data_IF_283713415072
#
_entry.id   IF_283713415072
#
_cell.length_a   1.000
_cell.length_b   1.000
_cell.length_c   1.000
_cell.angle_alpha   90.00
_cell.angle_beta   90.00
_cell.angle_gamma   90.00
#
_symmetry.space_group_name_H-M   'P 1'
#
loop_
_entity.id
_entity.type
_entity.pdbx_description
1 polymer ?
#
# COMPACT_ATOMS: atom_id res chain seq x y z
N UNK A 1 -22.75 16.56 5.74
CA UNK A 1 -22.13 16.41 7.25
C UNK A 1 -21.59 17.47 7.92
N UNK A 2 -21.75 17.49 9.41
CA UNK A 2 -21.36 18.77 10.03
C UNK A 2 -19.60 18.74 10.16
N UNK A 3 -19.21 19.78 9.83
CA UNK A 3 -17.24 20.40 9.52
C UNK A 3 -16.73 19.41 10.27
N UNK A 4 -17.61 19.29 11.40
CA UNK A 4 -16.43 18.72 12.78
C UNK A 4 -15.94 17.12 12.33
N UNK A 5 -16.47 16.65 11.79
CA UNK A 5 -16.64 15.12 11.46
C UNK A 5 -15.66 15.06 10.20
N UNK A 6 -15.45 15.91 9.57
CA UNK A 6 -14.74 16.08 7.99
C UNK A 6 -13.12 15.93 8.32
N UNK A 7 -12.63 14.50 8.20
CA UNK A 7 -11.22 14.45 8.49
C UNK A 7 -10.20 14.91 7.02
N UNK A 8 -9.39 15.95 7.17
CA UNK A 8 -8.96 16.61 6.08
C UNK A 8 -8.03 14.94 5.37
N UNK A 9 -8.38 15.06 4.29
CA UNK A 9 -7.45 13.89 3.32
C UNK A 9 -6.63 14.35 1.95
N UNK A 10 -5.86 14.20 1.80
CA UNK A 10 -4.72 14.40 0.29
C UNK A 10 -4.44 13.21 -0.47
N UNK A 11 -5.66 12.42 -1.00
CA UNK A 11 -5.56 11.38 -1.61
C UNK A 11 -5.11 11.68 -3.31
N UNK A 12 -4.67 12.79 -3.87
CA UNK A 12 -4.08 12.81 -4.65
C UNK A 12 -2.61 12.70 -4.92
N UNK A 13 -2.00 11.86 -5.31
CA UNK A 13 -0.47 11.89 -5.18
C UNK A 13 0.27 13.26 -6.28
N UNK A 14 1.03 13.55 -6.25
CA UNK A 14 2.15 14.58 -7.05
C UNK A 14 2.31 13.61 -8.41
N UNK A 15 1.82 14.26 -9.60
CA UNK A 15 2.09 13.84 -10.82
C UNK A 15 3.31 13.58 -10.90
N UNK A 16 4.66 14.23 -10.16
CA UNK A 16 6.10 14.07 -10.68
C UNK A 16 6.52 12.39 -9.82
N UNK A 17 5.49 11.82 -9.21
CA UNK A 17 5.65 10.23 -8.45
C UNK A 17 4.93 9.49 -9.34
N UNK A 18 4.40 9.60 -10.36
CA UNK A 18 3.43 8.74 -11.34
C UNK A 18 3.93 8.38 -12.78
N UNK A 19 3.99 7.06 -12.66
CA UNK A 19 4.31 6.65 -14.38
C UNK A 19 3.04 5.93 -14.86
N UNK A 20 2.57 7.05 -15.81
CA UNK A 20 1.19 6.41 -16.13
C UNK A 20 1.11 5.56 -17.64
N UNK A 21 0.60 4.46 -17.80
CA UNK A 21 0.60 4.25 -19.10
C UNK A 21 -1.02 4.16 -19.30
N UNK A 22 -1.42 3.16 -20.45
CA UNK A 22 -2.59 3.18 -20.89
C UNK A 22 -3.64 2.52 -19.79
N UNK A 23 -3.20 1.15 -19.77
CA UNK A 23 -4.19 0.46 -18.36
C UNK A 23 -3.45 0.28 -17.06
N UNK A 24 -2.06 1.47 -16.82
CA UNK A 24 -1.87 0.89 -16.22
C UNK A 24 -1.12 2.45 -14.88
N UNK A 25 -0.94 2.62 -13.44
CA UNK A 25 -0.39 3.53 -12.96
C UNK A 25 0.47 3.03 -11.67
N UNK A 26 1.22 3.54 -12.02
CA UNK A 26 2.47 3.13 -10.86
C UNK A 26 2.57 4.51 -9.89
N UNK A 27 2.13 4.13 -8.31
CA UNK A 27 2.75 5.50 -7.36
C UNK A 27 3.78 5.53 -6.85
N UNK A 28 4.64 6.32 -6.77
CA UNK A 28 5.68 6.23 -5.63
C UNK A 28 5.42 7.19 -4.77
N UNK A 29 5.13 6.56 -3.83
CA UNK A 29 5.06 7.18 -2.20
C UNK A 29 6.21 7.53 -1.66
N UNK A 30 7.13 6.18 -1.03
CA UNK A 30 8.32 6.83 -1.20
C UNK A 30 9.56 5.68 -1.98
N UNK A 31 10.69 5.98 -1.65
CA UNK A 31 11.57 5.19 -2.87
C UNK A 31 11.20 3.60 -2.41
N UNK A 32 10.41 3.23 -1.12
CA UNK A 32 10.06 1.81 -0.98
C UNK A 32 8.98 1.54 -1.22
N UNK A 33 8.16 2.35 -0.98
CA UNK A 33 6.31 2.35 -1.15
C UNK A 33 5.68 2.81 -2.39
N UNK A 34 4.93 1.68 -3.27
CA UNK A 34 4.48 1.77 -4.44
C UNK A 34 2.93 1.41 -4.51
N UNK A 35 2.38 2.02 -4.99
CA UNK A 35 1.33 1.93 -5.15
C UNK A 35 1.15 1.31 -6.86
N UNK A 36 0.84 0.42 -7.37
CA UNK A 36 0.47 -0.63 -8.49
C UNK A 36 -1.04 -0.39 -8.73
N UNK A 37 -1.25 -0.06 -9.88
CA UNK A 37 -2.92 0.32 -10.10
C UNK A 37 -2.92 -0.42 -11.89
N UNK A 38 -4.29 -1.41 -12.16
CA UNK A 38 -4.19 -1.72 -13.45
C UNK A 38 -5.36 -1.97 -13.69
N UNK A 39 -6.14 -1.80 -14.67
CA UNK A 39 -8.23 -1.51 -15.02
C UNK A 39 -7.57 -1.24 -16.53
N UNK A 40 -8.61 -2.37 -17.00
CA UNK A 40 -8.65 -2.36 -19.04
C UNK A 40 -8.96 -0.91 -19.19
N UNK A 41 -9.89 -0.14 -18.63
CA UNK A 41 -11.02 0.88 -19.20
C UNK A 41 -9.86 1.92 -19.07
N UNK A 42 -8.43 1.81 -18.06
CA UNK A 42 -7.79 2.96 -17.66
C UNK A 42 -8.27 4.33 -17.08
N UNK A 43 -9.34 3.72 -16.01
CA UNK A 43 -9.85 4.31 -15.22
C UNK A 43 -8.59 4.16 -13.56
N UNK A 44 -8.56 5.08 -13.23
CA UNK A 44 -7.88 4.60 -11.78
C UNK A 44 -8.80 6.05 -11.17
N UNK A 45 -8.28 5.47 -9.48
CA UNK A 45 -8.74 6.12 -8.30
C UNK A 45 -7.85 7.37 -7.56
N UNK A 46 -8.71 8.82 -7.46
CA UNK A 46 -7.28 9.80 -6.94
C UNK A 46 -8.25 9.66 -5.74
N UNK A 47 -9.23 9.20 -5.06
CA UNK A 47 -10.26 9.19 -4.20
C UNK A 47 -9.31 8.90 -2.71
N UNK A 48 -9.49 8.77 -1.40
CA UNK A 48 -9.30 8.40 -0.46
C UNK A 48 -9.91 6.97 0.03
N UNK A 49 -9.29 6.05 0.23
CA UNK A 49 -9.65 4.85 0.65
C UNK A 49 -10.17 4.61 2.21
N UNK A 50 -10.63 3.66 2.31
CA UNK A 50 -10.77 3.34 4.04
C UNK A 50 -9.20 3.07 4.61
N UNK A 51 -8.69 2.76 3.73
CA UNK A 51 -6.76 2.38 4.79
C UNK A 51 -6.22 3.81 4.02
N UNK A 52 -6.07 4.52 2.65
CA UNK A 52 -4.96 5.48 2.48
C UNK A 52 -5.86 6.51 1.85
N UNK A 53 -5.27 7.67 2.93
CA UNK A 53 -5.64 8.95 3.15
C UNK A 53 -4.96 10.55 1.89
N UNK A 54 -3.96 9.49 2.22
CA UNK A 54 -2.48 11.07 2.09
C UNK A 54 -1.34 10.29 0.78
N UNK A 55 -1.67 10.77 -0.33
CA UNK A 55 -0.82 10.07 -1.53
C UNK A 55 0.25 12.06 -1.70
N UNK A 56 0.12 12.94 -1.51
CA UNK A 56 0.72 13.75 -1.37
C UNK A 56 1.88 14.27 -0.84
N UNK A 57 2.36 12.65 -0.85
CA UNK A 57 3.94 13.02 -0.04
C UNK A 57 5.19 13.49 -0.87
N UNK A 58 6.23 13.48 -0.38
CA UNK A 58 7.24 14.83 -1.39
C UNK A 58 7.51 13.79 -2.78
N UNK A 59 8.57 14.56 -3.62
CA UNK A 59 9.27 13.99 -4.32
C UNK A 59 10.09 12.97 -4.21
N UNK A 60 9.31 11.87 -5.15
CA UNK A 60 10.84 10.39 -5.23
C UNK A 60 11.26 10.30 -6.27
N UNK A 61 12.68 10.65 -6.59
CA UNK A 61 13.61 10.67 -8.01
C UNK A 61 13.66 9.02 -8.09
N UNK A 62 13.01 9.00 -9.60
CA UNK A 62 13.52 7.97 -10.03
C UNK A 62 13.63 7.79 -11.56
N UNK A 63 14.43 6.83 -12.24
CA UNK A 63 14.89 6.78 -13.25
C UNK A 63 14.02 5.49 -13.98
N UNK A 64 13.69 6.27 -15.81
CA UNK A 64 12.82 4.85 -16.17
C UNK A 64 13.62 4.03 -17.53
N UNK A 65 13.47 3.26 -17.76
CA UNK A 65 14.49 2.32 -18.88
C UNK A 65 13.24 1.86 -19.67
N UNK A 66 13.40 1.25 -21.01
CA UNK A 66 12.89 0.51 -21.80
C UNK A 66 14.25 -0.23 -22.12
N UNK A 67 13.76 -1.70 -21.19
CA UNK A 67 14.75 -2.59 -21.74
C UNK A 67 14.45 -4.09 -22.47
N UNK A 68 14.31 -4.12 -23.60
CA UNK A 68 13.47 -5.64 -23.91
C UNK A 68 12.52 -6.18 -23.84
N UNK A 69 11.41 -4.82 -24.00
CA UNK A 69 10.08 -5.08 -24.44
C UNK A 69 9.55 -4.73 -22.66
N UNK A 70 10.43 -4.95 -21.68
CA UNK A 70 9.98 -4.65 -20.26
C UNK A 70 10.55 -2.87 -19.56
N UNK A 71 9.70 -1.68 -18.91
CA UNK A 71 9.70 -0.97 -18.02
C UNK A 71 10.57 -0.85 -16.73
N UNK A 72 11.57 -0.76 -17.07
CA UNK A 72 12.65 -0.85 -15.69
C UNK A 72 12.78 0.15 -15.18
N UNK A 73 11.98 0.32 -13.96
CA UNK A 73 11.95 1.79 -12.92
C UNK A 73 12.97 1.57 -11.75
N UNK A 74 13.77 2.63 -11.72
CA UNK A 74 14.49 2.45 -10.41
C UNK A 74 14.29 3.70 -9.64
N UNK A 75 14.33 3.28 -8.23
CA UNK A 75 14.15 4.54 -7.21
C UNK A 75 15.52 4.25 -6.31
N UNK A 76 15.71 4.97 -5.37
CA UNK A 76 17.02 5.10 -4.62
C UNK A 76 17.56 3.25 -4.39
N UNK A 77 16.10 2.98 -3.78
CA UNK A 77 16.06 1.64 -3.18
C UNK A 77 15.17 -0.27 -3.85
N UNK A 78 14.65 0.51 -4.82
CA UNK A 78 14.12 -0.72 -5.49
C UNK A 78 14.34 -0.68 -6.98
N UNK A 79 14.30 -1.79 -7.19
CA UNK A 79 13.84 -1.88 -9.04
C UNK A 79 12.76 -2.50 -9.36
N UNK A 80 12.22 -2.15 -10.06
CA UNK A 80 10.85 -2.24 -10.47
C UNK A 80 10.74 -2.87 -11.54
N UNK A 81 10.79 -4.47 -12.55
CA UNK A 81 10.75 -4.66 -14.14
C UNK A 81 8.94 -4.75 -14.26
N UNK A 82 8.80 -4.84 -15.51
CA UNK A 82 6.91 -4.45 -15.67
C UNK A 82 7.18 -4.39 -17.29
N UNK A 83 5.97 -5.05 -17.87
CA UNK A 83 5.96 -5.28 -19.38
C UNK A 83 4.67 -4.85 -19.45
N UNK A 84 4.21 -3.96 -18.58
CA UNK A 84 2.61 -3.18 -19.47
C UNK A 84 1.70 -3.97 -19.56
N UNK A 85 1.53 -4.84 -18.79
CA UNK A 85 0.22 -6.04 -19.31
C UNK A 85 -0.62 -5.95 -18.08
N UNK A 86 -1.11 -6.85 -18.33
CA UNK A 86 -2.34 -6.91 -17.17
C UNK A 86 -0.79 -8.01 -15.38
N UNK A 87 -1.36 -7.47 -14.31
CA UNK A 87 -0.12 -8.40 -13.28
C UNK A 87 -0.53 -9.74 -13.48
N UNK A 88 0.81 -10.27 -13.88
CA UNK A 88 1.29 -11.29 -13.51
C UNK A 88 2.27 -11.96 -12.87
N UNK A 89 2.78 -12.90 -12.45
CA UNK A 89 4.11 -13.54 -11.86
C UNK A 89 5.06 -13.14 -12.76
N UNK A 90 5.19 -13.61 -14.16
CA UNK A 90 6.14 -13.23 -15.23
C UNK A 90 5.99 -11.76 -15.53
N UNK A 91 5.07 -10.71 -15.43
CA UNK A 91 4.81 -9.80 -16.23
C UNK A 91 5.41 -8.43 -14.78
N UNK A 92 5.37 -8.65 -13.37
CA UNK A 92 5.80 -7.85 -12.29
C UNK A 92 6.52 -8.38 -11.56
N UNK A 93 7.78 -7.66 -11.34
CA UNK A 93 8.58 -8.06 -10.16
C UNK A 93 9.43 -6.82 -9.91
N UNK A 94 9.73 -6.60 -8.28
CA UNK A 94 10.06 -5.86 -7.67
C UNK A 94 11.66 -6.31 -6.44
N UNK A 95 12.67 -5.72 -7.07
CA UNK A 95 13.99 -6.18 -6.32
C UNK A 95 14.85 -5.13 -5.74
N UNK A 96 15.12 -5.33 -4.85
CA UNK A 96 15.93 -4.95 -3.62
C UNK A 96 17.05 -4.24 -4.40
N UNK A 97 17.88 -2.94 -4.30
CA UNK A 97 18.80 -2.61 -5.19
C UNK A 97 20.26 -2.83 -4.60
N UNK A 98 19.94 -3.27 -2.96
CA UNK A 98 21.11 -3.54 -1.73
C UNK A 98 20.31 -4.99 -0.91
N UNK A 99 21.23 -6.04 -1.24
CA UNK A 99 20.85 -6.82 -0.06
C UNK A 99 20.91 -6.68 1.11
N UNK A 100 19.50 -7.33 1.56
CA UNK A 100 19.21 -6.82 3.20
C UNK A 100 19.68 -8.18 3.92
N UNK A 101 20.92 -8.11 5.16
CA UNK A 101 21.33 -8.73 5.98
C UNK A 101 21.78 -10.04 5.10
N UNK A 102 22.77 -9.70 3.59
CA UNK A 102 23.53 -10.31 2.89
C UNK A 102 22.64 -11.25 1.61
N UNK A 103 21.16 -11.08 1.67
CA UNK A 103 20.29 -12.08 0.55
C UNK A 103 19.21 -10.66 -0.59
N UNK A 104 19.77 -11.16 -1.38
CA UNK A 104 18.78 -10.54 -2.38
C UNK A 104 17.37 -11.01 -2.16
N UNK A 105 16.82 -9.78 -2.04
CA UNK A 105 15.48 -10.12 -1.67
C UNK A 105 14.48 -9.60 -3.31
N UNK A 106 13.67 -10.24 -3.80
CA UNK A 106 12.73 -10.44 -4.57
C UNK A 106 11.50 -10.15 -4.47
N UNK A 107 10.04 -9.84 -4.77
CA UNK A 107 8.53 -9.89 -5.16
C UNK A 107 8.42 -9.91 -6.42
N UNK A 108 7.64 -10.68 -6.48
CA UNK A 108 6.81 -10.74 -7.65
C UNK A 108 5.46 -10.90 -7.17
N UNK A 109 4.75 -10.66 -8.53
CA UNK A 109 3.23 -10.62 -7.93
C UNK A 109 2.48 -11.71 -7.90
N UNK A 110 1.55 -11.95 -7.23
CA UNK A 110 0.94 -13.13 -6.56
C UNK A 110 1.75 -14.12 -5.85
N UNK A 111 3.35 -13.74 -5.38
CA UNK A 111 4.57 -14.38 -4.54
C UNK A 111 3.40 -14.67 -3.38
N UNK A 112 3.18 -15.19 -2.37
CA UNK A 112 2.68 -15.89 -1.15
C UNK A 112 3.73 -15.28 0.08
N UNK A 113 2.95 -14.59 0.66
CA UNK A 113 3.44 -14.25 2.15
C UNK A 113 3.68 -15.16 3.14
N UNK A 114 4.12 -15.93 3.12
CA UNK A 114 4.38 -16.94 3.90
C UNK A 114 4.70 -16.64 5.42
N UNK A 115 5.09 -15.74 5.49
CA UNK A 115 6.37 -15.12 6.72
C UNK A 115 5.88 -13.98 7.23
N UNK A 116 4.53 -13.46 6.94
CA UNK A 116 3.71 -12.19 7.04
C UNK A 116 3.96 -12.07 8.55
N UNK A 117 3.88 -10.99 9.12
CA UNK A 117 4.61 -10.47 10.54
C UNK A 117 2.88 -10.81 10.94
N UNK A 118 1.88 -10.66 10.16
CA UNK A 118 0.06 -10.46 10.57
C UNK A 118 0.17 -8.76 11.46
N UNK A 119 -1.41 -8.66 11.57
CA UNK A 119 -1.45 -7.38 11.75
C UNK A 119 -2.78 -8.13 12.92
N UNK A 120 -3.96 -7.61 13.52
CA UNK A 120 -4.92 -7.74 14.57
C UNK A 120 -6.14 -8.78 14.03
N UNK A 121 -6.78 -8.98 14.37
CA UNK A 121 -7.84 -9.67 14.18
C UNK A 121 -9.33 -8.26 14.82
N UNK A 122 -10.28 -8.44 13.64
CA UNK A 122 -11.42 -7.64 14.25
C UNK A 122 -12.06 -7.52 15.30
N UNK A 123 -12.21 -8.73 15.71
CA UNK A 123 -13.20 -8.84 17.18
C UNK A 123 -12.20 -10.35 17.71
N UNK A 124 -12.40 -10.06 19.02
CA UNK A 124 -12.55 -11.56 19.72
C UNK A 124 -13.88 -11.72 20.01
N UNK A 125 -14.31 -11.70 19.77
CA UNK A 125 -16.16 -12.16 20.05
C UNK A 125 -16.46 -13.32 19.38
N UNK A 126 -16.99 -14.52 20.45
CA UNK A 126 -16.85 -16.00 20.00
C UNK A 126 -15.69 -16.73 19.72
N UNK A 127 -14.51 -15.80 20.37
CA UNK A 127 -13.03 -16.38 19.86
C UNK A 127 -13.17 -17.84 21.26
N UNK A 128 -13.07 -18.91 20.79
CA UNK A 128 -12.90 -19.52 21.64
C UNK A 128 -11.45 -20.45 21.40
N UNK A 129 -10.58 -20.08 22.76
CA UNK A 129 -8.88 -20.56 21.80
C UNK A 129 -8.08 -19.72 20.40
N UNK A 130 -7.53 -20.18 19.84
CA UNK A 130 -6.56 -19.75 18.88
C UNK A 130 -7.62 -19.16 17.61
N UNK A 131 -7.45 -18.07 17.16
CA UNK A 131 -7.73 -17.53 16.02
C UNK A 131 -6.73 -17.02 14.89
N UNK A 132 -7.54 -16.62 13.68
CA UNK A 132 -6.67 -16.57 13.12
C UNK A 132 -6.10 -14.78 12.84
N UNK A 133 -5.58 -14.45 12.75
CA UNK A 133 -4.36 -13.03 12.09
C UNK A 133 -4.68 -12.43 10.72
N UNK A 134 -5.05 -11.22 10.36
CA UNK A 134 -5.11 -10.85 9.22
C UNK A 134 -3.45 -10.29 8.92
N UNK A 135 -3.11 -10.54 7.44
CA UNK A 135 -1.85 -9.67 7.23
C UNK A 135 -1.89 -8.65 7.86
N UNK A 136 -0.33 -7.99 7.92
CA UNK A 136 0.00 -7.02 8.39
C UNK A 136 0.64 -6.14 7.17
N UNK A 137 1.52 -5.13 7.23
CA UNK A 137 2.32 -4.73 6.09
C UNK A 137 3.41 -4.93 6.36
N UNK A 138 3.96 -5.66 7.60
CA UNK A 138 5.92 -6.36 8.02
C UNK A 138 5.51 -7.74 7.52
N UNK A 139 7.13 -8.31 6.82
CA UNK A 139 7.00 -9.82 6.86
C UNK A 139 8.79 -9.94 6.84
N UNK A 140 8.89 -10.95 7.20
CA UNK A 140 10.42 -11.69 6.71
C UNK A 140 10.58 -11.89 5.50
N UNK A 141 9.79 -11.67 4.56
CA UNK A 141 10.14 -11.94 3.17
C UNK A 141 10.50 -10.68 3.01
N UNK A 142 10.45 -9.87 3.72
CA UNK A 142 10.95 -8.20 2.81
C UNK A 142 9.80 -7.59 2.24
N UNK A 143 8.92 -8.26 1.33
CA UNK A 143 7.79 -7.42 1.47
C UNK A 143 6.23 -7.89 1.84
N UNK A 144 5.71 -7.12 1.64
CA UNK A 144 4.17 -6.80 1.98
C UNK A 144 3.75 -6.61 1.06
N UNK A 145 2.15 -7.02 0.62
CA UNK A 145 1.07 -6.44 0.30
C UNK A 145 0.26 -6.24 0.49
N UNK A 146 -0.46 -4.88 0.77
CA UNK A 146 -2.13 -4.14 1.07
C UNK A 146 -2.33 -3.91 -0.19
N UNK A 147 -3.83 -5.14 -0.52
CA UNK A 147 -4.73 -5.22 -1.39
C UNK A 147 -5.84 -3.81 -0.63
N UNK A 148 -6.02 -2.89 -1.88
CA UNK A 148 -6.59 -1.97 -1.70
C UNK A 148 -7.95 -1.93 -2.56
N UNK A 149 -7.79 -2.89 -3.83
CA UNK A 149 -8.71 -2.95 -4.76
C UNK A 149 -10.22 -3.24 -4.69
N UNK A 150 -10.88 -3.74 -3.41
CA UNK A 150 -11.95 -3.93 -3.11
C UNK A 150 -12.55 -2.77 -1.64
N UNK A 151 -11.94 -2.12 -1.43
CA UNK A 151 -12.35 -1.11 -0.08
C UNK A 151 -13.26 0.01 -0.62
N UNK A 152 -13.71 0.10 0.28
CA UNK A 152 -14.56 1.83 0.15
C UNK A 152 -13.82 2.83 -0.18
N UNK A 153 -14.43 3.86 -0.78
CA UNK A 153 -13.96 4.99 -0.99
C UNK A 153 -14.37 6.26 -0.05
N UNK A 154 -14.07 6.97 -0.45
CA UNK A 154 -14.31 8.26 0.87
C UNK A 154 -14.15 9.65 -0.27
N UNK A 155 -15.94 10.19 -0.35
CA UNK A 155 -15.77 11.85 -0.83
C UNK A 155 -14.99 12.51 -0.10
N UNK A 156 -14.99 14.02 -1.39
CA UNK A 156 -14.02 14.77 -0.34
C UNK A 156 -15.14 15.20 0.75
N UNK A 157 -16.58 15.36 1.02
CA UNK A 157 -17.37 15.85 2.20
C UNK A 157 -17.30 14.48 2.96
N UNK A 158 -16.86 13.21 2.97
CA UNK A 158 -16.38 12.20 4.09
C UNK A 158 -17.54 11.35 3.84
N UNK A 159 -18.15 11.35 2.77
CA UNK A 159 -19.36 9.91 2.34
C UNK A 159 -18.24 9.02 2.23
N UNK A 160 -19.69 7.53 2.22
CA UNK A 160 -18.82 6.74 1.64
C UNK A 160 -19.49 6.45 0.20
N UNK A 161 -18.33 5.72 -0.97
CA UNK A 161 -18.47 5.79 -2.50
C UNK A 161 -18.20 4.23 -2.52
N UNK A 162 -18.67 3.60 -3.30
CA UNK A 162 -18.32 2.33 -4.19
C UNK A 162 -17.35 2.54 -4.87
N UNK A 163 -16.79 1.84 -5.24
CA UNK A 163 -15.92 1.60 -6.06
C UNK A 163 -16.48 1.49 -7.73
N UNK A 164 -16.24 2.49 -8.27
CA UNK A 164 -17.70 2.06 -10.06
C UNK A 164 -16.64 1.10 -11.05
N UNK A 165 -15.33 0.98 -11.35
CA UNK A 165 -14.32 0.71 -11.70
C UNK A 165 -13.74 -0.68 -11.23
N UNK A 166 -14.24 -2.21 -11.68
CA UNK A 166 -12.93 -3.07 -11.46
C UNK A 166 -11.77 -2.68 -11.87
N UNK A 167 -10.89 -3.23 -11.06
CA UNK A 167 -9.23 -3.34 -11.67
C UNK A 167 -8.77 -3.93 -10.51
N UNK A 168 -7.50 -3.70 -10.71
CA UNK A 168 -6.52 -4.14 -9.13
C UNK A 168 -5.94 -2.62 -8.69
N UNK A 169 -4.94 -2.99 -7.46
CA UNK A 169 -4.83 -1.64 -6.77
C UNK A 169 -4.05 -1.88 -5.51
N UNK A 170 -3.19 -2.28 -5.22
CA UNK A 170 -2.62 -2.39 -4.30
C UNK A 170 -1.31 -1.61 -3.91
N UNK A 171 -0.96 -1.60 -2.70
CA UNK A 171 0.64 -1.44 -2.03
C UNK A 171 1.24 -2.22 -1.71
N UNK A 172 2.73 -1.99 -2.44
CA UNK A 172 3.65 -2.85 -2.34
C UNK A 172 4.95 -1.95 -1.00
N UNK A 173 5.03 -2.53 -0.04
CA UNK A 173 5.85 -2.43 1.17
C UNK A 173 7.25 -3.00 0.61
N UNK A 174 8.18 -2.37 0.02
CA UNK A 174 9.40 -3.13 0.09
C UNK A 174 10.54 -2.82 0.73
N UNK A 175 10.33 -3.26 2.00
CA UNK A 175 11.45 -2.94 3.01
C UNK A 175 12.55 -3.47 3.48
N UNK A 176 12.14 -4.28 3.32
CA UNK A 176 13.39 -5.13 3.64
C UNK A 176 13.29 -5.93 4.99
N UNK A 177 14.36 -5.66 5.98
CA UNK A 177 13.83 -6.14 7.15
C UNK A 177 13.68 -4.66 8.64
N UNK A 178 13.52 -3.18 7.36
CA UNK A 178 13.38 -2.28 8.15
C UNK A 178 11.96 -1.96 8.26
N UNK A 179 11.35 -2.69 9.21
CA UNK A 179 10.06 -2.63 10.21
C UNK A 179 9.79 -1.19 10.42
N UNK A 180 10.96 -0.48 11.21
CA UNK A 180 10.38 0.75 11.49
C UNK A 180 9.89 1.72 10.39
N UNK A 181 10.86 1.86 9.40
CA UNK A 181 10.73 2.98 8.24
C UNK A 181 9.46 2.35 7.37
N UNK A 182 8.90 0.85 7.46
CA UNK A 182 7.70 0.54 6.62
C UNK A 182 6.42 1.01 7.52
N UNK A 183 6.56 0.99 8.78
CA UNK A 183 5.68 1.54 10.10
C UNK A 183 5.58 3.16 9.64
N UNK A 184 6.57 3.82 9.93
CA UNK A 184 6.33 4.55 9.28
C UNK A 184 5.93 5.83 8.57
N UNK A 185 6.05 4.76 7.15
CA UNK A 185 6.00 5.02 6.05
C UNK A 185 4.46 5.37 5.85
N UNK A 186 3.99 3.38 6.20
CA UNK A 186 2.00 3.46 6.88
C UNK A 186 1.57 4.34 6.99
N UNK A 187 2.13 4.80 8.20
CA UNK A 187 1.57 5.96 9.25
C UNK A 187 1.33 7.53 7.99
N UNK A 188 2.31 7.79 7.70
CA UNK A 188 2.48 8.86 6.51
C UNK A 188 1.04 8.60 5.55
N UNK A 189 0.60 7.72 4.84
CA UNK A 189 -0.63 7.26 4.27
C UNK A 189 -1.67 7.20 4.95
N UNK A 190 -1.76 6.71 5.76
CA UNK A 190 -3.04 6.75 6.87
C UNK A 190 -3.24 7.56 7.52
N UNK A 191 -2.61 8.27 7.89
CA UNK A 191 -2.76 9.70 8.97
C UNK A 191 -2.40 8.70 10.33
N UNK A 192 -1.62 9.71 11.58
CA UNK A 192 -1.53 9.33 13.25
C UNK A 192 -2.42 8.51 13.64
N UNK A 193 -2.22 7.89 14.41
CA UNK A 193 -3.59 6.93 15.70
C UNK A 193 -3.53 8.32 16.02
N UNK A 194 -4.74 8.78 16.00
CA UNK A 194 -5.29 9.88 17.43
C UNK A 194 -4.87 9.13 18.65
N UNK A 195 -4.63 10.32 19.54
CA UNK A 195 -4.16 9.85 20.81
C UNK A 195 -5.40 10.27 21.71
N UNK A 196 -5.92 8.70 22.27
CA UNK A 196 -7.07 8.22 23.16
C UNK A 196 -6.83 8.76 24.39
N UNK A 197 -7.72 10.09 24.92
CA UNK A 197 -8.61 10.64 26.15
C UNK A 197 -7.85 9.51 27.35
N UNK A 198 -7.17 9.88 28.23
CA UNK A 198 -6.69 8.94 29.36
C UNK A 198 -7.60 8.25 30.12
N UNK A 199 -8.64 8.22 30.37
CA UNK A 199 -10.26 7.26 30.22
C UNK A 199 -10.22 6.03 29.69
N UNK A 200 -9.96 6.47 28.43
CA UNK A 200 -9.73 5.28 27.48
C UNK A 200 -8.75 4.51 27.62
N UNK A 201 -7.89 4.72 28.34
CA UNK A 201 -6.86 3.44 28.79
C UNK A 201 -6.71 3.00 29.94
N UNK A 202 -8.18 3.37 30.53
CA UNK A 202 -8.57 2.72 31.87
C UNK A 202 -8.88 1.41 31.47
N UNK A 203 -9.31 0.81 32.99
CA UNK A 203 -10.46 -0.82 32.76
C UNK A 203 -11.47 -1.03 32.77
N UNK A 204 -11.60 -1.61 30.93
CA UNK A 204 -13.01 -1.95 30.41
C UNK A 204 -13.58 -2.93 30.97
N UNK A 205 -14.30 -3.16 31.39
CA UNK A 205 -15.21 -4.03 31.93
C UNK A 205 -16.54 -4.51 30.48
N UNK A 206 -16.54 -5.33 29.68
CA UNK A 206 -17.19 -6.13 28.82
C UNK A 206 -17.71 -7.35 29.44
N UNK A 207 -19.23 -7.79 29.27
CA UNK A 207 -19.59 -8.64 29.80
C UNK A 207 -20.74 -9.31 28.40
#
# INVERSE_FOLDING_TARGET
>A
MKQQFICERRPKADPRNIVLGKNYRITFLTDRLVRFEYNESGAFVDEASQVIWYRDLEEVPFEIKQKNNFLEIQTKSIRIRYDERAFDESILSVKLRKPDNGCDLEWYYGKKEDRNLFGTARTLDEADGRIRLEKGILSRDGFAVLDDSKTILLTEDGWIKERKHGGEDFYLFAYGHDYRGAVKDFFRVTGRVPMLPKYALGNWWSR
#
